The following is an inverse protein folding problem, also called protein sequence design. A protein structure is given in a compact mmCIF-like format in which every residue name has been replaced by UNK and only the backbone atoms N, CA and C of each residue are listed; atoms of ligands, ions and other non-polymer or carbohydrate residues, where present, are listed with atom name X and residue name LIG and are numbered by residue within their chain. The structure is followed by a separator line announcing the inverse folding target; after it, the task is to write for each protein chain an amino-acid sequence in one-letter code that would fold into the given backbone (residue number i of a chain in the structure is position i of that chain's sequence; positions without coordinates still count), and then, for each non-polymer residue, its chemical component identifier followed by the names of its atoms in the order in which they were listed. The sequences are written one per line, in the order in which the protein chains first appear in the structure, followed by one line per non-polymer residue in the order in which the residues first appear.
data_IF_606660966239
#
_entry.id   IF_606660966239
#
_cell.length_a   1.000
_cell.length_b   1.000
_cell.length_c   1.000
_cell.angle_alpha   90.00
_cell.angle_beta   90.00
_cell.angle_gamma   90.00
#
_symmetry.space_group_name_H-M   'P 1'
#
loop_
_entity.id
_entity.type
_entity.pdbx_description
1 polymer ?
#
# COMPACT_ATOMS: atom_id res chain seq x y z
N UNK A 1 2.54 2.06 21.73
CA UNK A 1 3.57 2.99 22.38
C UNK A 1 3.04 4.54 22.04
N UNK A 2 3.97 5.87 21.74
CA UNK A 2 3.84 7.08 21.11
C UNK A 2 3.64 6.82 19.72
N UNK A 3 5.05 6.43 19.10
CA UNK A 3 4.59 6.20 17.69
C UNK A 3 3.30 5.54 17.31
N UNK A 4 3.05 4.38 17.57
CA UNK A 4 1.29 3.25 17.37
C UNK A 4 0.48 4.36 17.74
N UNK A 5 0.40 5.48 18.44
CA UNK A 5 -0.55 6.24 19.15
C UNK A 5 -0.61 7.42 17.44
N UNK A 6 0.76 7.82 17.18
CA UNK A 6 0.29 8.76 16.67
C UNK A 6 0.10 8.19 14.80
N UNK A 7 0.84 7.22 14.62
CA UNK A 7 0.10 6.30 13.49
C UNK A 7 -1.14 6.19 13.10
N UNK A 8 -1.85 5.93 14.05
CA UNK A 8 -3.35 5.52 14.06
C UNK A 8 -4.19 6.40 14.19
N UNK A 9 -3.84 7.80 14.51
CA UNK A 9 -4.39 9.09 14.64
C UNK A 9 -4.19 9.29 12.89
N UNK A 10 -2.72 9.33 12.42
CA UNK A 10 -2.84 9.10 10.98
C UNK A 10 -3.91 8.78 9.99
N UNK A 11 -3.95 7.77 10.56
CA UNK A 11 -5.29 6.72 9.36
C UNK A 11 -6.26 7.14 9.53
N UNK A 12 -7.00 7.49 10.92
CA UNK A 12 -8.08 7.76 11.05
C UNK A 12 -8.21 9.38 10.34
N UNK A 13 -7.25 9.71 10.27
CA UNK A 13 -6.78 11.41 9.37
C UNK A 13 -7.19 11.57 8.00
N UNK A 14 -6.56 9.88 7.56
CA UNK A 14 -6.65 9.65 5.99
C UNK A 14 -8.19 9.04 5.74
N UNK A 15 -8.77 8.59 6.76
CA UNK A 15 -10.40 8.06 6.40
C UNK A 15 -11.11 9.23 6.23
N UNK A 16 -11.27 10.32 7.19
CA UNK A 16 -11.67 11.27 7.81
C UNK A 16 -11.66 12.10 5.93
N UNK A 17 -10.50 12.06 5.98
CA UNK A 17 -10.63 12.93 4.51
C UNK A 17 -10.65 12.35 3.40
N UNK A 18 -10.91 11.21 3.55
CA UNK A 18 -11.59 9.95 2.17
C UNK A 18 -12.68 10.32 2.16
N UNK A 19 -13.47 10.35 3.37
CA UNK A 19 -15.11 10.31 3.58
C UNK A 19 -15.45 11.56 3.18
N UNK A 20 -14.50 12.70 3.54
CA UNK A 20 -15.23 14.19 3.26
C UNK A 20 -14.75 14.74 1.60
N UNK A 21 -13.83 14.44 1.03
CA UNK A 21 -13.49 14.52 -0.15
C UNK A 21 -13.41 13.51 -1.29
N UNK A 22 -14.06 12.38 -1.28
CA UNK A 22 -14.16 11.77 -2.07
C UNK A 22 -15.85 11.40 -1.89
N UNK A 23 -16.42 11.69 -3.21
CA UNK A 23 -17.84 10.96 -3.45
C UNK A 23 -18.13 9.60 -2.92
N UNK A 24 -18.87 9.03 -2.12
CA UNK A 24 -19.48 8.07 -1.98
C UNK A 24 -19.87 6.85 -3.35
N UNK A 25 -19.03 5.99 -3.50
CA UNK A 25 -18.83 4.74 -4.06
C UNK A 25 -17.62 5.05 -5.46
N UNK A 26 -17.06 6.19 -5.25
CA UNK A 26 -16.04 6.43 -6.07
C UNK A 26 -14.31 5.70 -5.73
N UNK A 27 -13.80 5.12 -6.94
CA UNK A 27 -13.03 4.44 -6.55
C UNK A 27 -11.76 5.19 -5.78
N UNK A 28 -11.26 4.14 -5.00
CA UNK A 28 -10.02 4.96 -3.97
C UNK A 28 -8.66 4.11 -4.27
N UNK A 29 -7.60 4.65 -4.46
CA UNK A 29 -7.00 4.05 -4.18
C UNK A 29 -5.66 4.47 -2.76
N UNK A 30 -5.22 3.90 -1.95
CA UNK A 30 -4.26 4.44 -1.29
C UNK A 30 -2.80 3.48 -1.29
N UNK A 31 -1.68 4.25 -1.46
CA UNK A 31 -0.35 3.70 -1.87
C UNK A 31 0.89 3.84 -0.65
N UNK A 32 1.48 3.56 -0.60
CA UNK A 32 2.83 3.98 0.09
C UNK A 32 3.83 3.27 0.70
N UNK A 33 4.56 3.96 1.48
CA UNK A 33 5.65 3.10 2.44
C UNK A 33 5.06 3.39 3.89
N UNK A 34 4.64 1.80 4.30
CA UNK A 34 4.32 1.53 5.21
C UNK A 34 5.30 1.18 6.22
N UNK A 35 6.61 0.71 6.28
CA UNK A 35 7.25 0.00 6.87
C UNK A 35 7.04 -1.06 7.55
N UNK A 36 7.29 -1.23 8.59
CA UNK A 36 7.11 -2.55 9.46
C UNK A 36 5.20 -3.01 9.84
N UNK A 37 4.83 -1.50 9.32
CA UNK A 37 2.86 -1.15 10.01
C UNK A 37 2.17 -1.84 9.35
N UNK A 38 2.86 -2.82 8.03
CA UNK A 38 1.66 -3.14 6.66
C UNK A 38 0.45 -3.99 7.07
N UNK A 39 0.96 -5.00 8.15
CA UNK A 39 -0.54 -5.71 8.72
C UNK A 39 -1.31 -4.77 9.65
N UNK A 40 -1.28 -4.07 10.51
CA UNK A 40 -1.87 -2.88 11.01
C UNK A 40 -2.46 -2.37 10.55
N UNK A 41 -2.08 -1.89 9.79
CA UNK A 41 -2.50 -0.78 8.63
C UNK A 41 -3.75 -1.57 7.98
N UNK A 42 -3.48 -2.64 7.52
CA UNK A 42 -4.10 -3.80 6.59
C UNK A 42 -5.62 -3.52 7.35
N UNK A 43 -5.57 -4.33 8.63
CA UNK A 43 -6.69 -4.38 9.40
C UNK A 43 -7.44 -2.75 9.80
N UNK A 44 -6.92 -1.67 9.65
CA UNK A 44 -7.20 -0.50 10.01
C UNK A 44 -8.26 0.07 8.76
N UNK A 45 -7.43 -0.14 7.54
CA UNK A 45 -8.23 0.01 6.38
C UNK A 45 -9.26 -0.87 5.89
N UNK A 46 -9.43 -2.12 6.05
CA UNK A 46 -10.24 -2.98 5.78
C UNK A 46 -11.30 -2.73 6.67
N UNK A 47 -11.64 -1.96 7.96
CA UNK A 47 -12.65 -1.78 8.45
C UNK A 47 -13.39 -0.20 7.31
N UNK A 48 -12.70 0.34 6.78
CA UNK A 48 -13.12 1.22 6.04
C UNK A 48 -13.43 1.35 4.13
N UNK A 49 -13.64 0.13 4.37
CA UNK A 49 -13.80 -0.90 3.44
C UNK A 49 -12.75 -0.82 1.83
N UNK A 50 -11.40 -0.47 2.17
CA UNK A 50 -9.86 -0.37 1.75
C UNK A 50 -9.65 -2.07 2.07
N UNK A 51 -9.40 -2.75 0.37
CA UNK A 51 -8.74 -3.89 0.64
C UNK A 51 -6.70 -3.52 0.58
N UNK A 52 -6.15 -4.51 0.71
CA UNK A 52 -5.09 -4.57 0.50
C UNK A 52 -5.03 -5.50 -1.00
N UNK A 53 -4.03 -4.83 -1.80
CA UNK A 53 -3.69 -5.59 -3.46
C UNK A 53 -2.33 -6.56 -2.94
N UNK A 54 -3.01 -7.75 -3.31
CA UNK A 54 -2.10 -8.64 -2.99
C UNK A 54 -1.96 -9.42 -4.15
N UNK A 55 -0.73 -9.52 -5.03
CA UNK A 55 -0.32 -10.31 -6.46
C UNK A 55 0.05 -11.43 -6.20
N UNK A 56 0.19 -12.53 -6.88
CA UNK A 56 0.29 -13.67 -7.26
C UNK A 56 2.02 -14.08 -6.97
N UNK A 57 2.58 -13.27 -7.19
CA UNK A 57 4.64 -13.23 -7.23
C UNK A 57 4.20 -12.11 -5.82
N UNK A 58 6.21 -12.30 -5.16
CA UNK A 58 6.42 -11.79 -4.41
C UNK A 58 6.63 -10.39 -4.34
N UNK A 59 5.94 -9.18 -3.21
CA UNK A 59 5.67 -8.14 -3.05
C UNK A 59 6.62 -7.48 -2.25
N UNK A 60 7.90 -8.44 -2.13
CA UNK A 60 9.11 -7.79 -1.14
C UNK A 60 10.27 -6.79 -1.92
N UNK A 61 9.78 -5.87 -1.37
CA UNK A 61 10.30 -4.18 -2.12
C UNK A 61 11.65 -3.89 -1.36
N UNK A 62 11.92 -4.06 -0.44
CA UNK A 62 13.24 -3.60 0.66
C UNK A 62 14.27 -4.59 1.51
N UNK A 63 15.39 -4.56 1.50
CA UNK A 63 16.27 -3.40 0.33
C UNK A 63 15.99 -3.87 -1.16
N UNK A 64 16.39 -3.03 -1.89
CA UNK A 64 16.13 -3.18 -3.75
C UNK A 64 17.10 -4.59 -3.82
N UNK A 65 17.84 -4.36 -3.40
CA UNK A 65 19.29 -5.41 -3.77
C UNK A 65 18.67 -6.86 -3.36
N UNK A 66 18.36 -7.38 -2.41
CA UNK A 66 18.14 -8.02 -1.48
C UNK A 66 16.77 -8.24 -0.91
N UNK A 67 15.84 -8.27 -1.92
CA UNK A 67 14.01 -7.88 -1.12
C UNK A 67 13.91 -9.30 -0.03
N UNK A 68 13.62 -8.59 0.89
CA UNK A 68 13.58 -9.24 2.44
C UNK A 68 12.06 -8.72 3.31
N UNK A 69 11.67 -7.33 3.11
CA UNK A 69 10.48 -7.01 3.73
C UNK A 69 9.69 -6.46 2.51
N UNK A 70 8.70 -6.45 2.86
CA UNK A 70 7.09 -5.95 2.16
C UNK A 70 6.98 -4.62 2.92
N UNK A 71 7.37 -3.41 2.51
CA UNK A 71 7.36 -2.28 3.18
C UNK A 71 6.44 -1.40 2.03
N UNK A 72 6.19 -1.32 1.03
CA UNK A 72 5.22 -0.55 0.13
C UNK A 72 3.86 -1.59 0.14
N UNK A 73 3.23 -0.91 -0.29
CA UNK A 73 1.55 -1.67 0.03
C UNK A 73 0.51 -0.58 -1.08
N UNK A 74 -0.57 -1.40 -1.24
CA UNK A 74 -1.71 -0.49 -2.14
C UNK A 74 -2.50 -1.30 -1.47
N UNK A 75 -3.68 0.30 -1.33
CA UNK A 75 -5.15 -0.38 -0.76
C UNK A 75 -6.27 0.38 -1.71
N UNK A 76 -7.18 -0.94 -2.06
CA UNK A 76 -8.04 -0.22 -3.00
C UNK A 76 -9.78 -0.26 -2.91
N UNK A 77 -10.29 0.25 -2.99
CA UNK A 77 -11.86 0.20 -2.91
C UNK A 77 -12.49 0.85 -4.27
N UNK A 78 -13.27 -0.44 -4.97
CA UNK A 78 -14.05 -0.04 -6.34
C UNK A 78 -12.94 -0.11 -6.72
N UNK A 79 -12.03 -0.73 -7.32
CA UNK A 79 -11.38 -1.11 -8.52
C UNK A 79 -11.24 -2.36 -8.59
N UNK A 80 -11.41 -3.00 -9.60
CA UNK A 80 -10.63 -4.83 -10.03
C UNK A 80 -9.23 -4.76 -9.76
N UNK A 81 -8.50 -5.59 -8.95
CA UNK A 81 -7.11 -5.93 -9.30
C UNK A 81 -7.27 -6.41 -10.38
N UNK A 82 -5.84 -6.32 -11.59
CA UNK A 82 -5.41 -6.86 -12.97
C UNK A 82 -4.04 -7.61 -12.36
N UNK A 83 -2.94 -6.67 -12.10
CA UNK A 83 -1.82 -7.28 -12.08
C UNK A 83 -1.22 -6.28 -10.76
N UNK A 84 0.03 -7.18 -10.01
CA UNK A 84 1.01 -6.29 -8.62
C UNK A 84 1.90 -7.00 -9.16
N UNK A 85 3.14 -6.34 -9.72
CA UNK A 85 4.36 -6.86 -9.58
C UNK A 85 5.77 -5.98 -9.15
N UNK A 86 6.73 -6.96 -8.64
CA UNK A 86 7.75 -6.09 -8.24
C UNK A 86 8.88 -6.20 -8.78
N UNK A 87 8.96 -5.46 -10.11
CA UNK A 87 10.01 -5.64 -11.23
C UNK A 87 11.75 -5.69 -9.83
N UNK A 88 12.67 -6.81 -10.70
CA UNK A 88 13.84 -6.85 -10.03
C UNK A 88 15.02 -5.99 -10.88
N UNK A 89 16.00 -6.28 -10.18
CA UNK A 89 17.67 -6.43 -10.69
C UNK A 89 18.09 -5.22 -10.79
N UNK A 90 19.45 -4.96 -11.12
CA UNK A 90 20.47 -3.63 -11.02
C UNK A 90 19.80 -2.40 -11.63
N UNK A 91 19.10 -2.62 -12.79
CA UNK A 91 18.20 -1.11 -13.19
C UNK A 91 17.54 -0.42 -11.72
N UNK A 92 16.87 -1.09 -11.08
CA UNK A 92 15.76 -0.99 -10.36
C UNK A 92 16.57 -0.57 -8.69
N UNK A 93 17.91 -1.66 -8.24
CA UNK A 93 18.04 -1.03 -7.52
C UNK A 93 19.71 0.11 -7.35
N UNK A 94 19.65 0.02 -8.60
CA UNK A 94 20.50 1.33 -8.65
C UNK A 94 19.67 2.67 -8.30
N UNK A 95 18.59 2.69 -9.08
CA UNK A 95 17.47 3.90 -9.01
C UNK A 95 17.14 4.11 -7.78
N UNK A 96 17.10 3.11 -6.40
CA UNK A 96 15.98 3.49 -5.06
C UNK A 96 16.66 2.25 -4.28
N UNK A 97 16.62 2.52 -3.09
CA UNK A 97 16.53 1.14 -1.93
C UNK A 97 15.81 0.89 -2.02
N UNK A 98 14.52 1.29 -2.37
CA UNK A 98 13.23 0.01 -2.72
C UNK A 98 13.21 -0.45 -4.30
N UNK A 99 12.93 -1.44 -4.19
CA UNK A 99 11.67 -2.09 -5.71
C UNK A 99 10.76 -1.04 -5.81
N UNK A 100 10.36 -0.91 -7.07
CA UNK A 100 8.98 -0.61 -7.60
C UNK A 100 7.83 -1.43 -7.34
N UNK A 101 6.88 -1.01 -6.33
CA UNK A 101 5.54 -1.64 -7.13
C UNK A 101 4.58 -1.48 -7.85
N UNK A 102 4.46 -1.89 -8.91
CA UNK A 102 3.33 -1.28 -10.24
C UNK A 102 1.98 -2.07 -10.00
N UNK A 103 1.17 -1.27 -9.70
CA UNK A 103 -0.55 -1.99 -9.54
C UNK A 103 -1.27 -1.74 -10.67
N UNK A 104 -1.92 -2.78 -11.24
CA UNK A 104 -2.72 -2.52 -12.60
C UNK A 104 -4.06 -2.33 -12.04
N UNK A 105 -4.80 -1.72 -12.47
CA UNK A 105 -6.51 -1.88 -12.38
C UNK A 105 -7.28 -1.90 -13.37
N UNK A 106 -8.80 -2.44 -12.92
CA UNK A 106 -9.84 -2.08 -14.17
C UNK A 106 -11.12 -1.62 -13.73
N UNK A 107 -11.13 -0.82 -14.40
CA UNK A 107 -12.78 0.03 -13.43
C UNK A 107 -13.82 -0.44 -14.39
#
# INVERSE_FOLDING_TARGET
GLIAGSRVRQIYQLHQFIEREVPPGAPVVVAGDFNDWGNHIKRMLAGFGLREYEGDASTLTYPARLPLAQLDHVYVRGLEPVSLIVPQGRIWWRMSDHLPLIAEFKL
#
